data_IF_294537649540
#
_entry.id   IF_294537649540
#
_cell.length_a   1.000
_cell.length_b   1.000
_cell.length_c   1.000
_cell.angle_alpha   90.00
_cell.angle_beta   90.00
_cell.angle_gamma   90.00
#
_symmetry.space_group_name_H-M   'P 1'
#
loop_
_entity.id
_entity.type
_entity.pdbx_description
1 polymer ?
#
# COMPACT_ATOMS: atom_id res chain seq x y z
N UNK A 1 -0.12 -4.06 -1.78
CA UNK A 1 0.65 -4.72 -3.24
C UNK A 1 1.18 -3.54 -4.26
N UNK A 2 1.55 -3.48 -5.20
CA UNK A 2 2.23 -2.81 -6.38
C UNK A 2 1.36 -3.04 -7.26
N UNK A 3 1.56 -2.59 -8.43
CA UNK A 3 0.77 -3.08 -9.64
C UNK A 3 0.31 -2.31 -10.58
N UNK A 4 -0.02 -0.47 -10.09
CA UNK A 4 -0.17 0.61 -11.18
C UNK A 4 -1.68 0.52 -10.63
N UNK A 5 -2.31 -0.47 -9.96
CA UNK A 5 -3.71 -0.38 -9.91
C UNK A 5 -4.33 -1.08 -11.11
N UNK A 6 -4.23 -2.15 -11.67
CA UNK A 6 -3.85 -3.01 -12.74
C UNK A 6 -3.63 -4.31 -12.15
N UNK A 7 -2.62 -4.37 -11.81
CA UNK A 7 -2.28 -5.29 -11.52
C UNK A 7 -1.88 -6.50 -10.61
N UNK A 8 -1.33 -7.08 -9.85
CA UNK A 8 -0.61 -7.85 -8.38
C UNK A 8 -1.68 -8.09 -8.14
N UNK A 9 -1.86 -9.07 -7.28
CA UNK A 9 -2.97 -9.97 -6.30
C UNK A 9 -1.72 -10.12 -4.88
N UNK A 10 -2.79 -10.92 -3.81
CA UNK A 10 -2.41 -11.42 -2.46
C UNK A 10 -1.01 -12.18 -2.91
N UNK A 11 -1.51 -12.99 -4.00
CA UNK A 11 0.06 -14.09 -3.90
C UNK A 11 1.11 -13.62 -4.93
N UNK A 12 1.05 -12.28 -5.56
CA UNK A 12 2.03 -12.02 -5.95
C UNK A 12 2.97 -11.03 -4.61
N UNK A 13 2.84 -10.74 -3.91
CA UNK A 13 3.41 -10.13 -2.79
C UNK A 13 3.19 -11.46 -0.97
N UNK A 14 2.54 -12.73 -1.00
CA UNK A 14 2.73 -13.53 -0.09
C UNK A 14 4.19 -13.41 0.25
N UNK A 15 4.89 -13.77 -0.56
CA UNK A 15 6.43 -14.02 0.71
C UNK A 15 6.84 -12.47 1.18
N UNK A 16 6.81 -11.61 0.56
CA UNK A 16 7.11 -10.32 1.29
C UNK A 16 6.42 -10.10 2.41
N UNK A 17 4.69 -10.11 2.40
CA UNK A 17 3.92 -10.16 3.73
C UNK A 17 4.61 -10.82 4.58
N UNK A 18 5.05 -12.12 4.36
CA UNK A 18 5.06 -13.38 5.21
C UNK A 18 6.74 -13.13 5.84
N UNK A 19 7.84 -12.60 4.91
CA UNK A 19 9.01 -12.35 5.59
C UNK A 19 8.55 -11.25 6.98
N UNK A 20 7.94 -9.91 6.15
CA UNK A 20 7.67 -9.05 6.96
C UNK A 20 7.61 -9.06 8.26
N UNK A 21 6.56 -10.08 7.80
CA UNK A 21 5.40 -10.67 9.55
C UNK A 21 6.30 -10.82 10.53
N UNK A 22 7.31 -11.95 9.58
CA UNK A 22 8.36 -12.93 10.35
C UNK A 22 9.29 -11.82 11.23
N UNK A 23 10.24 -10.77 10.36
CA UNK A 23 10.99 -10.18 10.56
C UNK A 23 10.68 -8.81 11.94
N UNK A 24 9.33 -8.53 11.71
CA UNK A 24 8.43 -7.43 12.21
C UNK A 24 7.72 -7.84 14.06
N UNK A 25 7.33 -9.26 13.89
CA UNK A 25 6.38 -10.22 14.89
C UNK A 25 5.23 -8.98 15.21
N UNK A 26 4.74 -8.51 14.04
CA UNK A 26 3.68 -8.20 14.21
C UNK A 26 2.88 -9.11 13.23
N UNK A 27 1.04 -9.35 12.96
CA UNK A 27 0.57 -9.71 11.93
C UNK A 27 0.47 -8.65 11.17
N UNK A 28 0.99 -9.09 9.30
CA UNK A 28 0.33 -7.88 8.36
C UNK A 28 -0.83 -8.99 7.97
N UNK A 29 -1.78 -7.73 7.03
CA UNK A 29 -2.85 -8.14 6.86
C UNK A 29 -2.88 -7.59 5.25
N UNK A 30 -2.30 -8.89 3.98
CA UNK A 30 -2.41 -8.20 2.58
C UNK A 30 -4.11 -7.85 1.90
N UNK A 31 -4.07 -7.06 1.24
CA UNK A 31 -5.28 -6.54 1.13
C UNK A 31 -5.77 -6.77 -0.32
N UNK A 32 -6.48 -7.08 -0.74
CA UNK A 32 -6.76 -7.49 -2.78
C UNK A 32 -7.96 -6.52 -2.72
N UNK A 33 -7.17 -5.20 -3.44
CA UNK A 33 -8.13 -4.27 -2.96
C UNK A 33 -8.53 -4.14 -4.95
N UNK A 34 -9.74 -3.80 -5.18
CA UNK A 34 -10.34 -4.00 -6.17
C UNK A 34 -9.63 -2.62 -7.56
N UNK A 35 -9.48 -3.29 -8.63
CA UNK A 35 -8.59 -3.02 -10.26
C UNK A 35 -9.30 -2.25 -10.87
N UNK A 36 -8.17 -1.57 -11.68
CA UNK A 36 -8.90 -0.93 -12.73
C UNK A 36 -8.26 -2.04 -13.87
N UNK A 37 -8.55 -1.97 -14.96
CA UNK A 37 -9.95 -0.94 -15.33
C UNK A 37 -11.59 -1.24 -15.31
N UNK A 38 -11.80 -2.69 -14.57
CA UNK A 38 -13.24 -3.17 -14.07
C UNK A 38 -13.90 -1.75 -13.05
N UNK A 39 -12.93 -2.07 -12.19
CA UNK A 39 -12.95 -0.66 -10.93
C UNK A 39 -11.85 0.39 -11.01
N UNK A 40 -12.55 1.51 -11.83
CA UNK A 40 -11.72 2.57 -11.61
C UNK A 40 -11.25 3.34 -10.82
N UNK A 41 -10.15 4.14 -10.48
CA UNK A 41 -10.37 5.21 -9.57
C UNK A 41 -11.42 5.67 -9.01
N UNK A 42 -11.82 6.10 -7.60
CA UNK A 42 -10.95 5.25 -6.75
C UNK A 42 -11.33 4.58 -5.76
N UNK A 43 -11.76 3.29 -6.87
CA UNK A 43 -12.39 2.12 -5.89
C UNK A 43 -11.51 1.23 -5.10
N UNK A 44 -10.01 1.12 -5.97
CA UNK A 44 -8.97 0.22 -5.02
C UNK A 44 -8.26 1.45 -4.07
N UNK A 45 -8.85 2.69 -3.80
CA UNK A 45 -8.39 3.36 -2.31
C UNK A 45 -9.46 3.30 -1.43
N UNK A 46 -11.07 3.28 -2.25
CA UNK A 46 -11.76 2.98 -1.14
C UNK A 46 -11.68 1.73 -0.32
N UNK A 47 -11.47 0.71 -1.23
CA UNK A 47 -11.24 -0.53 -0.70
C UNK A 47 -9.98 -0.56 0.12
N UNK A 48 -8.44 -0.10 0.05
CA UNK A 48 -7.44 0.00 1.02
C UNK A 48 -7.97 0.76 2.11
N UNK A 49 -9.29 2.30 2.59
CA UNK A 49 -9.41 3.09 3.51
C UNK A 49 -10.36 1.80 4.70
N UNK A 50 -11.46 1.26 3.89
CA UNK A 50 -11.90 0.25 4.54
C UNK A 50 -11.44 -0.90 4.85
N UNK A 51 -10.17 -1.20 4.20
CA UNK A 51 -9.34 -2.89 5.21
C UNK A 51 -8.74 -2.00 6.24
N UNK A 52 -8.10 -0.49 5.82
CA UNK A 52 -6.99 -0.41 7.29
C UNK A 52 -8.24 -0.26 8.11
N UNK A 53 -8.97 0.66 8.25
CA UNK A 53 -9.95 1.12 9.76
C UNK A 53 -10.36 -0.40 9.98
N UNK A 54 -11.30 -1.29 9.17
CA UNK A 54 -11.56 -2.36 10.04
C UNK A 54 -10.24 -3.35 10.49
N UNK A 55 -9.06 -3.92 9.72
CA UNK A 55 -8.03 -4.29 10.59
C UNK A 55 -7.60 -3.48 11.51
N UNK A 56 -7.83 -2.18 11.98
CA UNK A 56 -8.14 -1.70 13.09
C UNK A 56 -8.29 -2.03 13.85
N UNK A 57 -9.69 -1.92 13.71
CA UNK A 57 -10.89 -2.27 15.13
C UNK A 57 -11.08 -3.87 15.47
N UNK A 58 -10.56 -4.58 14.39
CA UNK A 58 -10.47 -6.14 14.48
C UNK A 58 -9.29 -6.49 14.81
N UNK A 59 -8.13 -5.89 14.93
CA UNK A 59 -6.93 -6.85 15.17
C UNK A 59 -6.96 -7.55 16.97
N UNK A 60 -7.79 -7.80 17.58
CA UNK A 60 -7.46 -8.34 18.49
C UNK A 60 -7.62 -10.10 18.03
N UNK A 61 -8.64 -9.99 17.00
CA UNK A 61 -8.95 -10.97 16.84
C UNK A 61 -8.00 -12.11 15.85
N UNK A 62 -6.76 -11.28 15.71
CA UNK A 62 -5.31 -11.88 15.10
C UNK A 62 -4.23 -11.57 15.76
N UNK A 63 -5.20 -11.05 17.38
CA UNK A 63 -3.48 -11.26 18.59
C UNK A 63 -3.14 -10.28 18.38
N UNK A 64 -3.54 -8.60 17.78
CA UNK A 64 -2.81 -7.68 17.55
C UNK A 64 -3.06 -6.71 18.64
N UNK A 65 -3.15 -5.49 19.13
CA UNK A 65 -3.45 -4.84 20.26
C UNK A 65 -4.44 -3.81 19.20
N UNK A 66 -5.83 -3.31 19.83
CA UNK A 66 -6.80 -2.88 19.48
C UNK A 66 -6.74 -1.54 18.71
N UNK A 67 -7.10 -0.62 17.96
CA UNK A 67 -6.92 0.52 17.89
C UNK A 67 -5.31 1.29 16.99
N UNK A 68 -4.46 0.43 17.54
CA UNK A 68 -3.41 0.49 16.49
C UNK A 68 -2.71 0.01 15.37
N UNK A 69 -2.68 0.50 14.13
CA UNK A 69 -2.64 -0.06 12.81
C UNK A 69 -1.40 0.36 11.95
N UNK A 70 -0.47 -0.02 11.56
CA UNK A 70 0.55 0.89 10.52
C UNK A 70 -0.05 0.20 8.99
N UNK A 71 -0.07 1.29 8.25
CA UNK A 71 0.08 1.09 6.64
C UNK A 71 1.28 0.96 5.99
N UNK A 72 0.87 0.14 4.89
CA UNK A 72 2.01 -0.27 3.98
C UNK A 72 2.36 -0.89 2.92
N UNK A 73 2.78 -0.18 1.84
CA UNK A 73 3.04 -0.80 0.23
C UNK A 73 4.08 -0.24 -0.46
N UNK A 74 4.01 -0.48 -1.46
CA UNK A 74 5.18 -0.37 -2.68
C UNK A 74 4.47 -0.33 -4.14
N UNK A 75 5.35 0.71 -4.64
CA UNK A 75 5.13 1.38 -5.94
C UNK A 75 3.56 1.93 -5.81
N UNK A 76 2.29 1.57 -6.29
CA UNK A 76 1.05 1.58 -5.93
C UNK A 76 0.78 1.33 -5.02
N UNK A 77 0.82 0.61 -4.27
CA UNK A 77 0.77 0.03 -2.78
C UNK A 77 0.69 1.38 -1.89
N UNK A 78 2.04 2.06 -1.96
CA UNK A 78 2.51 3.02 -1.60
C UNK A 78 2.01 4.46 -1.75
N UNK A 79 1.45 4.34 -2.82
CA UNK A 79 0.74 5.60 -3.42
C UNK A 79 -0.64 5.44 -2.06
N UNK A 80 -1.21 4.17 -2.46
CA UNK A 80 -2.71 4.45 -1.80
C UNK A 80 -2.20 4.39 -0.45
N UNK A 81 -1.43 4.02 0.46
CA UNK A 81 -0.28 4.50 1.49
C UNK A 81 -0.62 5.88 2.07
N UNK A 82 0.41 6.43 1.03
CA UNK A 82 0.00 8.11 1.36
C UNK A 82 -1.11 8.97 1.00
N UNK A 83 -1.80 8.50 0.24
CA UNK A 83 -3.30 8.86 0.26
C UNK A 83 -4.15 8.93 1.39
N UNK A 84 -4.16 7.33 1.73
CA UNK A 84 -5.21 7.14 2.47
C UNK A 84 -4.87 7.93 4.06
N UNK A 85 -3.80 8.15 4.27
CA UNK A 85 -3.70 9.03 5.20
C UNK A 85 -3.96 10.24 5.62
N UNK A 86 -3.70 10.51 4.14
CA UNK A 86 -4.58 12.14 3.94
C UNK A 86 -6.01 12.34 3.93
N UNK A 87 -6.26 11.59 3.41
CA UNK A 87 -8.08 11.02 3.33
C UNK A 87 -8.63 10.60 4.41
N UNK A 88 -7.47 9.66 5.67
CA UNK A 88 -8.35 9.72 6.95
C UNK A 88 -7.90 11.46 7.94
N UNK A 89 -6.79 12.00 7.67
CA UNK A 89 -6.73 13.32 8.29
C UNK A 89 -7.22 14.72 7.99
N UNK A 90 -8.12 14.39 6.87
CA UNK A 90 -9.19 15.44 6.23
C UNK A 90 -10.09 14.88 6.55
N UNK A 91 -10.79 13.82 6.91
CA UNK A 91 -11.75 13.07 7.59
C UNK A 91 -12.22 13.22 9.06
N UNK A 92 -10.82 13.43 9.62
CA UNK A 92 -10.88 13.56 11.79
C UNK A 92 -10.98 11.68 12.21
N UNK A 93 -10.12 11.00 10.97
CA UNK A 93 -10.52 9.62 10.87
C UNK A 93 -9.42 9.66 11.64
N UNK A 94 -9.29 7.94 12.43
CA UNK A 94 -8.10 7.35 13.32
C UNK A 94 -6.62 7.35 11.82
N UNK A 95 -5.66 7.50 12.43
CA UNK A 95 -4.44 7.77 11.21
C UNK A 95 -3.70 6.24 11.57
N UNK A 96 -2.92 6.00 10.72
CA UNK A 96 -1.77 4.32 10.89
C UNK A 96 -0.63 5.27 11.49
N UNK A 97 -0.25 4.77 13.00
CA UNK A 97 0.52 4.65 13.67
C UNK A 97 1.99 5.08 13.09
N UNK A 98 2.57 4.39 12.04
CA UNK A 98 3.35 4.75 10.71
C UNK A 98 3.05 4.46 9.15
N UNK A 99 3.29 4.77 8.33
CA UNK A 99 3.23 4.27 6.99
C UNK A 99 4.79 4.00 6.51
N UNK A 100 4.70 2.47 5.72
CA UNK A 100 5.85 1.86 5.01
C UNK A 100 5.97 2.34 3.51
N UNK A 101 6.37 3.21 2.95
CA UNK A 101 6.96 3.70 1.72
C UNK A 101 7.47 3.01 0.76
N UNK A 102 7.43 2.30 -0.26
CA UNK A 102 8.41 1.45 -0.57
C UNK A 102 8.47 1.84 -1.95
N UNK A 103 9.16 2.63 -2.83
CA UNK A 103 8.99 3.17 -3.79
C UNK A 103 7.92 3.98 -4.63
N UNK A 104 7.12 4.71 -3.58
CA UNK A 104 5.76 5.05 -4.19
C UNK A 104 5.61 5.95 -5.04
N UNK A 105 4.69 5.96 -6.13
CA UNK A 105 4.46 7.05 -7.07
C UNK A 105 3.84 8.10 -6.03
N UNK A 106 4.38 9.25 -5.97
CA UNK A 106 3.41 10.33 -5.18
C UNK A 106 3.15 11.41 -6.39
N UNK A 107 3.82 11.29 -7.62
CA UNK A 107 2.96 12.60 -8.07
C UNK A 107 3.34 12.03 -9.63
N UNK A 108 2.17 12.17 -10.26
CA UNK A 108 2.55 11.11 -11.82
C UNK A 108 1.99 12.39 -12.93
N UNK A 109 1.93 13.37 -12.83
CA UNK A 109 2.37 14.96 -13.09
C UNK A 109 3.54 15.24 -13.68
N UNK A 110 4.62 14.92 -12.30
CA UNK A 110 6.16 15.46 -12.68
C UNK A 110 6.73 14.40 -14.01
N UNK A 111 7.19 14.88 -14.94
CA UNK A 111 7.99 14.14 -15.90
C UNK A 111 9.81 14.74 -15.86
N UNK A 112 10.03 14.93 -15.03
CA UNK A 112 11.54 15.81 -14.81
C UNK A 112 12.53 14.74 -13.77
N UNK A 113 13.40 15.08 -13.64
CA UNK A 113 14.68 14.13 -12.51
C UNK A 113 15.03 12.70 -13.22
N UNK A 114 14.71 11.68 -12.60
CA UNK A 114 14.56 10.29 -12.66
C UNK A 114 13.73 9.84 -14.02
N UNK A 115 12.70 10.37 -14.26
CA UNK A 115 11.44 9.76 -15.24
C UNK A 115 12.40 10.44 -16.69
N UNK A 116 13.32 11.34 -16.89
CA UNK A 116 14.24 11.56 -17.69
C UNK A 116 15.34 10.54 -17.97
N UNK A 117 15.70 11.14 -16.92
CA UNK A 117 17.63 10.09 -16.77
C UNK A 117 17.69 8.96 -16.34
N UNK A 118 16.36 8.31 -16.21
CA UNK A 118 16.22 7.02 -16.31
C UNK A 118 14.85 6.71 -16.90
N UNK A 119 14.54 7.14 -17.91
CA UNK A 119 13.65 6.94 -18.67
C UNK A 119 13.51 5.67 -19.48
N UNK A 120 14.96 5.28 -19.89
CA UNK A 120 15.68 4.04 -20.80
C UNK A 120 16.17 3.04 -19.77
N UNK A 121 15.92 3.09 -18.49
CA UNK A 121 16.16 2.10 -17.72
C UNK A 121 15.66 1.12 -17.48
N UNK A 122 16.41 -0.06 -17.70
CA UNK A 122 15.58 -1.48 -17.53
C UNK A 122 15.67 -2.22 -16.46
N UNK A 123 14.90 -2.48 -15.62
CA UNK A 123 15.28 -3.18 -13.97
C UNK A 123 16.00 -4.26 -14.00
N UNK A 124 17.55 -4.09 -14.31
CA UNK A 124 18.88 -4.96 -14.32
C UNK A 124 18.58 -5.89 -15.68
N UNK A 125 19.76 -5.48 -16.22
CA UNK A 125 20.94 -6.66 -16.46
C UNK A 125 21.39 -7.16 -15.58
N UNK A 126 21.01 -8.46 -14.91
CA UNK A 126 21.72 -9.19 -13.79
C UNK A 126 23.35 -9.01 -13.76
N UNK A 127 23.94 -8.40 -13.27
CA UNK A 127 25.69 -8.95 -13.24
C UNK A 127 26.00 -10.22 -12.47
#
# INVERSE_FOLDING_TARGET
>A
HFGGGVVGNIGTCDTFCAELAKTIGCVVLSVEYRLAPEHPWPAGLDDAIASFLWARDNAPQFGAPAGLAAAGGDSMGGNFTAILAQELKQLGLPQPVMQLLIYPATDITDHSGSMQTCADAIPSRTI
#
